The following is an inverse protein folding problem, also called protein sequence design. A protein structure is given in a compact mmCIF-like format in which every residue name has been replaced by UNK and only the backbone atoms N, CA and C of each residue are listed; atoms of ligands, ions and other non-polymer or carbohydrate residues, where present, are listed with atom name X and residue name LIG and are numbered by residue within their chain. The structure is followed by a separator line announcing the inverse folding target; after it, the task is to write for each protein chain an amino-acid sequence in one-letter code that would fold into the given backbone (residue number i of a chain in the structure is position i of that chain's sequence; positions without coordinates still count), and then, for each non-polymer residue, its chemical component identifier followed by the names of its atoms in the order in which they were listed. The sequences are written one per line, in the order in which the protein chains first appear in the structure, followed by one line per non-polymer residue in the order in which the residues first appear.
data_IF_280907865779
#
_entry.id   IF_280907865779
#
_cell.length_a   1.000
_cell.length_b   1.000
_cell.length_c   1.000
_cell.angle_alpha   90.00
_cell.angle_beta   90.00
_cell.angle_gamma   90.00
#
_symmetry.space_group_name_H-M   'P 1'
#
loop_
_entity.id
_entity.type
_entity.pdbx_description
1 polymer ?
#
# COMPACT_ATOMS: atom_id res chain seq x y z
N UNK A 1 -26.93 -17.28 0.25
CA UNK A 1 -25.29 -17.03 -0.29
C UNK A 1 -24.95 -15.64 0.59
N UNK A 2 -24.29 -15.37 1.43
CA UNK A 2 -23.09 -14.38 2.24
C UNK A 2 -22.46 -13.97 0.92
N UNK A 3 -23.01 -12.81 0.60
CA UNK A 3 -22.47 -12.09 -0.51
C UNK A 3 -20.95 -11.89 0.10
N UNK A 4 -19.64 -12.72 -0.52
CA UNK A 4 -18.47 -12.69 -0.33
C UNK A 4 -17.64 -11.20 -0.70
N UNK A 5 -18.20 -10.35 0.50
CA UNK A 5 -17.62 -9.08 0.80
C UNK A 5 -16.05 -9.07 0.30
N UNK A 6 -15.48 -9.10 -0.81
CA UNK A 6 -14.23 -8.68 -1.17
C UNK A 6 -14.30 -7.42 -1.55
N UNK A 7 -14.68 -6.40 -0.52
CA UNK A 7 -14.09 -5.09 -0.96
C UNK A 7 -12.63 -5.41 0.13
N UNK A 8 -11.73 -5.82 -0.96
CA UNK A 8 -10.49 -5.41 -0.71
C UNK A 8 -10.20 -4.09 -1.95
N UNK A 9 -10.65 -3.32 -0.55
CA UNK A 9 -9.64 -1.81 -1.36
C UNK A 9 -8.22 -1.87 -1.64
N UNK A 10 -8.00 -2.05 -3.01
CA UNK A 10 -6.49 -2.32 -3.34
C UNK A 10 -5.75 -1.50 -2.13
N UNK A 11 -4.66 -2.34 -1.29
CA UNK A 11 -3.57 -1.77 -0.08
C UNK A 11 -2.90 -0.37 -0.58
N UNK A 12 -2.44 -0.15 -1.70
CA UNK A 12 -2.27 0.88 -2.53
C UNK A 12 -3.34 2.24 -1.93
N UNK A 13 -4.54 1.53 -2.57
CA UNK A 13 -5.54 2.99 -2.03
C UNK A 13 -5.64 3.03 -0.35
N UNK A 14 -5.51 2.14 0.40
CA UNK A 14 -5.88 2.46 1.86
C UNK A 14 -4.39 2.98 2.16
N UNK A 15 -3.09 2.70 1.56
CA UNK A 15 -1.83 3.33 1.85
C UNK A 15 -1.69 4.55 1.43
N UNK A 16 -2.42 5.07 0.25
CA UNK A 16 -2.57 6.55 -0.52
C UNK A 16 -0.97 6.45 -0.92
N UNK A 17 -1.20 5.86 -1.70
CA UNK A 17 0.24 5.50 -2.19
C UNK A 17 0.63 6.19 -3.54
N UNK A 18 -0.61 6.08 -4.36
CA UNK A 18 -0.78 7.24 -5.43
C UNK A 18 -0.62 8.78 -5.55
N UNK A 19 -1.30 9.14 -4.57
CA UNK A 19 -1.06 10.36 -4.07
C UNK A 19 0.17 11.13 -3.24
N UNK A 20 1.04 9.75 -2.90
CA UNK A 20 2.65 10.06 -2.14
C UNK A 20 3.63 9.90 -3.71
N UNK A 21 3.30 9.55 -5.04
CA UNK A 21 3.82 9.36 -5.91
C UNK A 21 3.88 10.80 -6.92
N UNK A 22 2.20 11.16 -6.57
CA UNK A 22 2.05 12.09 -7.62
C UNK A 22 2.89 13.80 -6.70
N UNK A 23 2.58 14.07 -6.08
CA UNK A 23 3.29 14.83 -5.11
C UNK A 23 4.74 14.56 -5.06
N UNK A 24 5.59 13.66 -5.22
CA UNK A 24 6.78 13.36 -5.35
C UNK A 24 7.25 14.08 -6.99
N UNK A 25 6.04 13.46 -7.31
CA UNK A 25 6.53 13.96 -9.09
C UNK A 25 6.42 15.51 -9.28
N UNK A 26 5.43 16.46 -8.71
CA UNK A 26 5.21 17.84 -8.24
C UNK A 26 6.62 18.23 -7.22
N UNK A 27 6.71 17.56 -6.42
CA UNK A 27 8.11 18.15 -6.00
C UNK A 27 9.40 18.05 -6.69
N UNK A 28 9.09 17.18 -7.70
CA UNK A 28 10.40 17.19 -9.25
C UNK A 28 9.98 18.74 -9.75
N UNK A 29 8.96 18.94 -10.36
CA UNK A 29 8.91 19.97 -10.83
C UNK A 29 9.00 21.27 -10.15
N UNK A 30 8.18 20.84 -8.85
CA UNK A 30 8.74 22.86 -8.06
C UNK A 30 9.58 22.85 -7.82
N UNK A 31 10.77 21.66 -7.64
CA UNK A 31 12.48 22.52 -7.67
C UNK A 31 12.80 22.64 -9.02
N UNK A 32 12.28 22.49 -9.67
CA UNK A 32 13.07 22.38 -11.55
C UNK A 32 12.52 24.47 -11.62
N UNK A 33 11.51 24.61 -11.13
CA UNK A 33 10.80 25.93 -11.38
C UNK A 33 10.98 27.07 -10.28
N UNK A 34 11.61 26.64 -9.13
CA UNK A 34 12.33 27.25 -7.96
C UNK A 34 11.63 27.61 -7.23
N UNK A 35 10.07 27.07 -6.94
CA UNK A 35 8.95 27.45 -5.98
C UNK A 35 9.55 26.59 -4.68
N UNK A 36 10.38 25.30 -4.86
CA UNK A 36 10.92 24.72 -3.77
C UNK A 36 12.65 24.54 -3.82
N UNK A 37 13.25 25.25 -2.40
CA UNK A 37 14.43 24.03 -2.49
C UNK A 37 14.71 22.88 -2.80
N UNK A 38 16.08 22.33 -3.16
CA UNK A 38 16.54 21.01 -2.99
C UNK A 38 16.13 20.38 -1.60
N UNK A 39 16.72 20.76 -0.78
CA UNK A 39 16.44 20.73 0.63
C UNK A 39 15.34 20.35 1.12
N UNK A 40 14.14 21.32 0.55
CA UNK A 40 13.13 20.98 0.90
C UNK A 40 12.32 19.72 -0.10
N UNK A 41 12.36 19.24 -1.19
CA UNK A 41 12.11 18.61 -1.63
C UNK A 41 13.02 17.13 -1.15
N UNK A 42 14.31 17.23 -0.77
CA UNK A 42 14.79 16.10 -0.07
C UNK A 42 14.57 15.47 1.68
N UNK A 43 13.90 16.59 1.79
CA UNK A 43 13.34 16.26 3.14
C UNK A 43 11.76 15.48 3.36
N UNK A 44 11.00 15.78 2.10
CA UNK A 44 10.13 15.61 1.59
C UNK A 44 9.68 14.38 0.71
N UNK A 45 11.31 13.67 0.34
CA UNK A 45 11.13 12.21 -0.31
C UNK A 45 11.78 11.48 1.16
N UNK A 46 12.37 11.83 1.75
CA UNK A 46 12.92 11.24 3.16
C UNK A 46 11.91 10.75 4.27
N UNK A 47 10.58 11.48 4.36
CA UNK A 47 9.17 11.63 4.70
C UNK A 47 8.74 10.32 4.01
N UNK A 48 8.42 10.35 2.96
CA UNK A 48 7.76 9.48 1.83
C UNK A 48 8.18 8.29 1.95
N UNK A 49 9.59 8.58 1.67
CA UNK A 49 10.42 6.18 1.89
C UNK A 49 9.91 6.28 3.32
N UNK A 50 9.76 6.15 4.76
CA UNK A 50 8.83 5.86 5.50
C UNK A 50 7.60 5.04 5.25
N UNK A 51 7.02 5.96 4.42
CA UNK A 51 5.38 5.58 3.83
C UNK A 51 5.68 4.23 3.37
N UNK A 52 6.84 3.87 2.06
CA UNK A 52 6.93 2.96 1.28
C UNK A 52 7.67 1.51 2.64
N UNK A 53 8.67 2.09 3.23
CA UNK A 53 9.14 1.20 3.98
C UNK A 53 7.90 0.47 5.05
N UNK A 54 6.96 1.42 5.44
CA UNK A 54 5.24 0.59 6.05
C UNK A 54 4.49 -0.27 4.95
N UNK A 55 4.57 0.43 3.94
CA UNK A 55 4.26 -0.71 2.68
C UNK A 55 4.94 -2.00 2.97
N UNK A 56 6.23 -1.89 2.60
CA UNK A 56 6.53 -3.22 2.16
C UNK A 56 6.15 -3.98 3.65
N UNK A 57 6.51 -3.47 4.85
CA UNK A 57 5.96 -4.28 6.30
C UNK A 57 4.92 -5.15 6.12
N UNK A 58 4.05 -4.07 5.74
CA UNK A 58 2.17 -4.56 5.69
C UNK A 58 2.60 -5.77 4.94
N UNK A 59 2.57 -5.71 3.65
CA UNK A 59 2.91 -6.93 2.68
C UNK A 59 3.28 -8.12 2.97
N UNK A 60 4.47 -8.05 3.73
CA UNK A 60 5.69 -8.65 4.26
C UNK A 60 4.51 -10.08 5.44
N UNK A 61 3.70 -8.91 6.25
CA UNK A 61 2.91 -9.53 6.91
C UNK A 61 1.65 -10.27 6.83
N UNK A 62 1.07 -9.68 5.39
CA UNK A 62 0.17 -10.38 4.82
C UNK A 62 0.87 -11.76 4.41
N UNK A 63 1.57 -11.78 3.40
CA UNK A 63 2.26 -13.02 3.04
C UNK A 63 2.97 -13.55 4.19
N UNK A 64 3.61 -13.66 5.38
CA UNK A 64 3.67 -14.45 6.06
C UNK A 64 2.83 -15.25 6.67
N UNK A 65 1.38 -14.34 6.97
CA UNK A 65 -0.02 -15.00 7.34
C UNK A 65 -0.80 -15.57 6.77
N UNK A 66 -0.25 -15.29 5.02
CA UNK A 66 -0.89 -16.35 4.19
C UNK A 66 -0.22 -17.69 4.19
N UNK A 67 1.16 -17.69 3.93
CA UNK A 67 1.70 -18.70 4.08
C UNK A 67 1.51 -19.63 5.30
N UNK A 68 1.10 -19.26 6.50
CA UNK A 68 1.06 -19.90 7.52
C UNK A 68 -0.41 -20.65 8.12
N UNK A 69 -1.02 -19.99 7.05
CA UNK A 69 -2.71 -20.19 6.95
C UNK A 69 -2.98 -21.95 7.23
N UNK A 70 -3.80 -22.45 7.57
CA UNK A 70 -3.62 -24.16 7.71
C UNK A 70 -4.97 -24.26 6.52
N UNK A 71 -4.84 -25.28 6.01
CA UNK A 71 -5.99 -25.38 4.74
C UNK A 71 -6.84 -25.96 5.43
N UNK A 72 -8.27 -25.09 5.46
CA UNK A 72 -9.66 -25.63 5.26
C UNK A 72 -10.46 -26.41 4.82
N UNK A 73 -10.76 -27.33 5.44
CA UNK A 73 -11.91 -28.68 4.82
C UNK A 73 -12.91 -27.86 4.03
N UNK A 74 -12.55 -28.60 2.73
CA UNK A 74 -14.45 -28.06 2.35
C UNK A 74 -15.27 -28.72 2.93
N UNK A 75 -16.11 -27.29 2.92
CA UNK A 75 -17.73 -27.99 3.77
C UNK A 75 -18.45 -28.89 2.33
N UNK A 76 -18.06 -29.69 2.95
CA UNK A 76 -18.98 -30.65 1.77
C UNK A 76 -20.61 -29.85 1.78
N UNK A 77 -21.33 -29.53 0.79
CA UNK A 77 -22.19 -29.03 0.94
C UNK A 77 -23.26 -30.92 0.96
N UNK A 78 -24.22 -30.60 1.37
CA UNK A 78 -25.03 -31.75 2.55
C UNK A 78 -25.65 -32.97 1.34
N UNK A 79 -25.05 -34.17 2.01
CA UNK A 79 -25.78 -34.95 1.52
C UNK A 79 -27.50 -34.94 2.05
N UNK A 80 -28.20 -35.27 0.77
CA UNK A 80 -29.82 -35.37 0.89
C UNK A 80 -30.88 -34.40 0.88
#
# INVERSE_FOLDING_TARGET
MAERDYVSTPVADELNLKDVITGLCQDLQDVRSGKISPAEAHARATIAKQIWNGARIYLQAIKTIQGAAKPVAKITEGDE
#
